data_IF_366483036934
#
_entry.id   IF_366483036934
#
_cell.length_a   1.000
_cell.length_b   1.000
_cell.length_c   1.000
_cell.angle_alpha   90.00
_cell.angle_beta   90.00
_cell.angle_gamma   90.00
#
_symmetry.space_group_name_H-M   'P 1'
#
loop_
_entity.id
_entity.type
_entity.pdbx_description
1 polymer ?
#
# COMPACT_ATOMS: atom_id res chain seq x y z
N UNK A 1 7.67 10.29 8.44
CA UNK A 1 8.16 9.23 9.30
C UNK A 1 7.80 7.96 8.17
N UNK A 2 8.99 7.43 7.88
CA UNK A 2 8.82 6.05 7.27
C UNK A 2 8.36 4.97 8.20
N UNK A 3 7.10 4.48 7.85
CA UNK A 3 6.20 3.42 8.29
C UNK A 3 7.17 1.63 8.23
N UNK A 4 6.73 1.19 6.77
CA UNK A 4 6.84 0.39 6.24
C UNK A 4 7.38 0.56 4.41
N UNK A 5 8.05 -1.07 4.28
CA UNK A 5 8.25 -0.55 2.82
C UNK A 5 8.33 -2.57 2.54
N UNK A 6 7.36 -2.55 1.24
CA UNK A 6 7.09 -3.73 0.84
C UNK A 6 7.59 -4.07 -0.36
N UNK A 7 8.23 -5.46 -0.22
CA UNK A 7 9.11 -5.81 -1.68
C UNK A 7 7.75 -7.21 -2.04
N UNK A 8 8.19 -7.52 -3.59
CA UNK A 8 8.06 -8.78 -4.15
C UNK A 8 9.12 -9.97 -3.56
N UNK A 9 8.89 -10.69 -3.93
CA UNK A 9 9.75 -11.76 -3.89
C UNK A 9 11.37 -12.04 -4.37
N UNK A 10 11.44 -10.92 -5.65
CA UNK A 10 12.41 -10.58 -6.43
C UNK A 10 13.26 -9.33 -5.80
N UNK A 11 12.83 -8.89 -4.63
CA UNK A 11 13.47 -7.77 -3.79
C UNK A 11 12.93 -6.20 -4.60
N UNK A 12 12.06 -5.97 -5.57
CA UNK A 12 11.41 -5.12 -6.05
C UNK A 12 10.31 -4.46 -4.93
N UNK A 13 10.49 -3.42 -4.42
CA UNK A 13 9.92 -2.58 -4.01
C UNK A 13 8.30 -1.94 -4.60
N UNK A 14 7.51 -2.62 -4.08
CA UNK A 14 5.71 -1.96 -4.75
C UNK A 14 5.16 -1.04 -3.97
N UNK A 15 5.60 -0.63 -2.46
CA UNK A 15 5.05 -0.03 -1.54
C UNK A 15 5.37 0.09 -0.22
N UNK A 16 5.95 1.72 -0.84
CA UNK A 16 6.39 2.54 0.60
C UNK A 16 5.26 3.48 1.27
N UNK A 17 4.61 2.85 2.92
CA UNK A 17 3.75 3.22 3.72
C UNK A 17 4.45 4.11 4.81
N UNK A 18 4.04 5.43 4.52
CA UNK A 18 4.73 6.57 5.37
C UNK A 18 3.43 7.46 6.06
N UNK A 19 3.68 7.94 7.72
CA UNK A 19 2.98 8.84 7.66
C UNK A 19 3.36 10.21 7.56
N UNK A 20 2.74 11.28 6.88
CA UNK A 20 3.55 12.90 7.12
C UNK A 20 3.42 13.26 8.11
N UNK A 21 4.21 14.23 8.55
CA UNK A 21 4.32 14.92 9.94
C UNK A 21 2.95 15.68 10.04
N UNK A 22 2.52 15.43 11.75
CA UNK A 22 1.64 16.09 12.09
C UNK A 22 -0.13 15.51 11.40
N UNK A 23 -0.10 14.51 10.30
CA UNK A 23 -1.15 13.88 9.87
C UNK A 23 -1.37 12.52 10.19
N UNK A 24 -2.88 13.16 10.71
CA UNK A 24 -3.65 11.84 11.32
C UNK A 24 -3.92 10.75 9.40
N UNK A 25 -3.29 10.67 9.01
CA UNK A 25 -3.14 9.79 7.52
C UNK A 25 -1.96 9.22 7.50
N UNK A 26 -2.64 8.20 6.44
CA UNK A 26 -1.33 7.32 6.00
C UNK A 26 -0.84 7.40 4.69
N UNK A 27 -0.01 7.90 4.05
CA UNK A 27 0.64 8.00 2.68
C UNK A 27 1.19 6.77 2.16
N UNK A 28 0.59 5.98 1.15
CA UNK A 28 0.55 4.56 0.55
C UNK A 28 1.30 5.00 -0.91
N UNK A 29 2.75 4.68 -1.05
CA UNK A 29 3.02 5.20 -2.47
C UNK A 29 2.97 3.54 -3.15
N UNK A 30 2.86 3.82 -4.38
CA UNK A 30 2.34 1.99 -5.06
C UNK A 30 3.13 2.28 -5.82
N UNK A 31 4.10 1.31 -6.50
CA UNK A 31 5.44 1.13 -7.18
C UNK A 31 5.42 0.17 -8.03
N UNK A 32 5.69 0.22 -9.70
CA UNK A 32 5.70 -1.07 -10.72
C UNK A 32 4.54 -1.82 -11.31
N UNK A 33 4.71 -2.94 -11.44
CA UNK A 33 3.30 -3.86 -11.48
C UNK A 33 3.12 -4.70 -10.08
N UNK A 34 2.50 -4.38 -8.81
CA UNK A 34 1.69 -5.17 -7.68
C UNK A 34 1.15 -6.31 -8.62
N UNK A 35 0.92 -7.20 -7.91
CA UNK A 35 0.04 -8.78 -8.40
C UNK A 35 -1.29 -8.49 -7.52
N UNK A 36 -2.05 -9.10 -7.82
CA UNK A 36 -3.33 -9.50 -6.81
C UNK A 36 -2.83 -9.56 -5.54
N UNK A 37 -2.12 -10.28 -4.85
CA UNK A 37 -1.36 -10.55 -3.55
C UNK A 37 -0.78 -9.68 -3.14
N UNK A 38 0.12 -9.02 -3.71
CA UNK A 38 0.90 -7.76 -3.13
C UNK A 38 -0.42 -6.71 -3.10
N UNK A 39 -1.64 -6.44 -3.96
CA UNK A 39 -2.60 -5.65 -3.62
C UNK A 39 -2.80 -5.36 -2.15
N UNK A 40 -3.39 -7.15 -1.88
CA UNK A 40 -3.74 -7.36 -0.58
C UNK A 40 -3.40 -7.36 0.93
N UNK A 41 -1.66 -7.81 0.64
CA UNK A 41 -0.32 -7.85 1.63
C UNK A 41 -0.82 -5.73 1.74
N UNK A 42 -0.29 -5.32 0.61
CA UNK A 42 -0.11 -3.92 1.18
C UNK A 42 -1.69 -2.75 1.50
N UNK A 43 -2.54 -3.29 1.32
CA UNK A 43 -3.67 -2.91 1.58
C UNK A 43 -3.85 -3.61 3.22
N UNK A 44 -3.63 -4.99 3.71
CA UNK A 44 -3.64 -4.87 5.06
C UNK A 44 -2.33 -4.64 6.34
N UNK A 45 -1.07 -4.21 5.61
CA UNK A 45 -0.33 -3.71 5.88
C UNK A 45 -0.58 -1.91 6.70
N UNK A 46 -0.77 -0.82 5.78
CA UNK A 46 -1.39 0.08 6.15
C UNK A 46 -2.69 0.05 7.26
N UNK A 47 -3.67 -1.09 7.06
CA UNK A 47 -4.90 -0.78 8.03
C UNK A 47 -4.21 -1.10 9.41
N UNK A 48 -3.11 -1.99 9.16
CA UNK A 48 -2.33 -2.32 10.49
C UNK A 48 -1.79 -1.51 11.19
N UNK A 49 -1.25 -0.61 10.51
CA UNK A 49 -0.67 0.68 10.96
C UNK A 49 -1.65 1.99 11.48
N UNK A 50 -2.97 2.09 10.68
CA UNK A 50 -3.80 2.99 11.00
C UNK A 50 -4.69 2.17 11.90
N UNK A 51 -4.80 0.92 12.67
CA UNK A 51 -5.20 0.47 13.96
C UNK A 51 -4.16 0.86 15.01
N UNK A 52 -2.81 0.63 14.67
CA UNK A 52 -2.17 0.93 15.77
C UNK A 52 -1.79 2.25 16.12
N UNK A 53 -1.73 2.94 15.24
CA UNK A 53 -1.40 4.41 15.68
C UNK A 53 -3.20 5.16 15.62
N UNK A 54 -3.78 4.78 15.64
CA UNK A 54 -5.50 5.28 15.62
C UNK A 54 -5.73 6.30 14.25
N UNK A 55 -5.22 6.06 13.04
CA UNK A 55 -5.24 6.86 11.94
C UNK A 55 -6.53 6.52 11.42
N UNK A 56 -7.00 7.72 10.24
CA UNK A 56 -8.64 7.92 10.10
C UNK A 56 -8.51 7.60 8.53
N UNK A 57 -7.45 7.65 7.88
CA UNK A 57 -7.30 7.92 6.49
C UNK A 57 -6.13 7.39 5.65
N UNK A 58 -6.06 6.86 4.51
CA UNK A 58 -5.20 6.62 3.76
C UNK A 58 -4.90 7.28 2.18
N UNK A 59 -3.99 8.02 1.92
CA UNK A 59 -3.73 8.57 0.59
C UNK A 59 -3.39 7.46 -0.35
N UNK A 60 -3.91 7.05 -1.23
CA UNK A 60 -3.38 6.02 -1.94
C UNK A 60 -2.53 6.55 -3.33
N UNK A 61 -1.34 6.51 -3.33
CA UNK A 61 -0.51 7.48 -4.40
C UNK A 61 -0.30 6.31 -5.11
N UNK A 62 -0.79 6.50 -6.57
CA UNK A 62 -1.27 5.45 -7.65
C UNK A 62 -0.35 5.51 -9.15
N UNK A 63 0.23 7.12 -8.68
CA UNK A 63 1.22 7.70 -9.88
C UNK A 63 2.40 6.94 -10.49
N UNK A 64 3.16 5.83 -9.74
CA UNK A 64 4.29 4.99 -10.00
C UNK A 64 3.73 4.15 -10.30
N UNK A 65 2.23 3.34 -10.70
CA UNK A 65 1.87 2.12 -10.58
C UNK A 65 2.23 2.33 -12.67
N UNK A 66 2.44 0.96 -12.89
CA UNK A 66 2.30 0.47 -14.27
C UNK A 66 1.26 -0.64 -14.69
N UNK A 67 0.54 -0.88 -15.61
CA UNK A 67 0.18 -1.25 -16.07
C UNK A 67 -1.55 -1.43 -15.87
N UNK A 68 -2.19 -2.42 -15.88
CA UNK A 68 -3.86 -2.62 -16.13
C UNK A 68 -4.42 -2.91 -14.91
N UNK A 69 -5.36 -2.31 -14.10
CA UNK A 69 -5.68 -2.43 -13.03
C UNK A 69 -6.94 -3.46 -12.85
N UNK A 70 -7.53 -4.34 -14.08
CA UNK A 70 -8.05 -5.12 -14.04
C UNK A 70 -8.33 -6.30 -13.02
N UNK A 71 -7.29 -6.91 -12.70
CA UNK A 71 -7.06 -8.33 -11.73
C UNK A 71 -6.75 -7.85 -10.39
N UNK A 72 -6.79 -6.53 -10.09
CA UNK A 72 -6.27 -6.19 -8.59
C UNK A 72 -7.31 -6.27 -7.61
N UNK A 73 -8.94 -6.19 -7.85
CA UNK A 73 -9.22 -6.23 -6.93
C UNK A 73 -10.09 -8.06 -6.70
N UNK A 74 -9.49 -8.95 -7.47
CA UNK A 74 -9.67 -10.35 -7.84
C UNK A 74 -9.77 -11.01 -6.25
N UNK A 75 -8.86 -11.05 -5.32
CA UNK A 75 -9.19 -11.06 -4.12
C UNK A 75 -10.63 -10.54 -2.96
N UNK A 76 -11.21 -9.77 -3.62
CA UNK A 76 -12.14 -9.40 -2.90
C UNK A 76 -13.47 -10.38 -2.98
N UNK A 77 -13.41 -11.04 -4.54
CA UNK A 77 -14.11 -11.50 -4.78
C UNK A 77 -14.55 -13.02 -4.35
N UNK A 78 -13.50 -13.16 -3.34
CA UNK A 78 -13.79 -14.83 -2.50
C UNK A 78 -14.01 -14.50 -1.35
#
# INVERSE_FOLDING_TARGET
MLLEELRSPVGKLYLSIQQPENAQWIYADWMGYPTSNNVAAGAIAYLNWMQKQRLHAVLNDNRHLVGRWDNSLDWLEQ
#
